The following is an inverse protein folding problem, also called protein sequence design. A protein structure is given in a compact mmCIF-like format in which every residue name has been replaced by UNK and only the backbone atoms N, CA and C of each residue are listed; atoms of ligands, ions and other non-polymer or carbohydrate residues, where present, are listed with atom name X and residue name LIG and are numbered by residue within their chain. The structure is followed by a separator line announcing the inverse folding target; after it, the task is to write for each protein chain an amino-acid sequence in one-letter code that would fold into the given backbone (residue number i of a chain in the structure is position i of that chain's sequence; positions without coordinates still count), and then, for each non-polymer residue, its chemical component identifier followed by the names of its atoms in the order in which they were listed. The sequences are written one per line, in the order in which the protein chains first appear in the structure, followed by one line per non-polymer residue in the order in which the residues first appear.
data_IF_462666133864
#
_entry.id   IF_462666133864
#
_cell.length_a   1.000
_cell.length_b   1.000
_cell.length_c   1.000
_cell.angle_alpha   90.00
_cell.angle_beta   90.00
_cell.angle_gamma   90.00
#
_symmetry.space_group_name_H-M   'P 1'
#
loop_
_entity.id
_entity.type
_entity.pdbx_description
1 polymer ?
#
# COMPACT_ATOMS: atom_id res chain seq x y z
N UNK A 1 1.55 -14.27 1.98
CA UNK A 1 2.08 -15.73 2.89
C UNK A 1 3.21 -15.36 3.02
N UNK A 2 3.90 -15.05 4.34
CA UNK A 2 5.28 -15.53 4.30
C UNK A 2 5.45 -17.14 4.89
N UNK A 3 5.62 -18.17 3.96
CA UNK A 3 5.77 -19.45 4.58
C UNK A 3 7.19 -18.99 4.90
N UNK A 4 7.38 -20.04 6.14
CA UNK A 4 8.50 -20.36 7.10
C UNK A 4 9.08 -21.52 7.30
N UNK A 5 10.24 -22.08 7.43
CA UNK A 5 10.61 -22.93 8.04
C UNK A 5 10.55 -24.29 6.81
N UNK A 6 10.30 -25.37 7.15
CA UNK A 6 10.35 -26.47 5.99
C UNK A 6 9.70 -26.37 4.74
N UNK A 7 8.76 -25.84 5.03
CA UNK A 7 7.94 -25.22 3.90
C UNK A 7 9.00 -24.92 2.68
N UNK A 8 9.59 -23.46 3.40
CA UNK A 8 10.36 -22.51 2.57
C UNK A 8 11.65 -23.42 1.55
N UNK A 9 12.41 -24.55 2.74
CA UNK A 9 13.48 -24.99 2.09
C UNK A 9 12.69 -25.75 0.77
N UNK A 10 11.40 -27.09 1.19
CA UNK A 10 11.16 -28.09 0.02
C UNK A 10 10.65 -26.62 -1.22
N UNK A 11 10.21 -25.73 -0.91
CA UNK A 11 9.69 -24.68 -1.90
C UNK A 11 11.23 -24.29 -2.93
N UNK A 12 11.86 -23.97 -2.35
CA UNK A 12 13.40 -23.43 -2.54
C UNK A 12 13.96 -24.70 -4.05
N UNK A 13 13.91 -25.76 -3.41
CA UNK A 13 14.52 -27.00 -3.70
C UNK A 13 13.62 -27.78 -4.76
N UNK A 14 12.58 -27.44 -5.02
CA UNK A 14 11.60 -28.00 -6.46
C UNK A 14 11.71 -26.88 -7.57
N UNK A 15 11.52 -25.37 -6.78
CA UNK A 15 11.63 -23.92 -7.68
C UNK A 15 12.92 -24.16 -8.97
N UNK A 16 14.23 -24.66 -7.90
CA UNK A 16 15.66 -24.46 -8.59
C UNK A 16 15.53 -25.67 -9.60
N UNK A 17 14.79 -26.77 -9.36
CA UNK A 17 14.70 -27.78 -11.11
C UNK A 17 14.14 -26.95 -12.03
N UNK A 18 13.09 -25.89 -12.04
CA UNK A 18 12.22 -25.01 -13.06
C UNK A 18 12.99 -23.49 -13.63
N UNK A 19 14.12 -23.60 -12.57
CA UNK A 19 15.18 -22.12 -13.01
C UNK A 19 14.34 -20.57 -13.23
N UNK A 20 13.61 -20.42 -14.53
CA UNK A 20 13.57 -19.59 -14.78
C UNK A 20 11.80 -19.13 -15.28
N UNK A 21 11.29 -18.60 -15.39
CA UNK A 21 10.10 -18.08 -15.98
C UNK A 21 10.07 -16.43 -17.03
N UNK A 22 9.78 -16.69 -18.34
CA UNK A 22 9.66 -15.74 -18.88
C UNK A 22 8.22 -15.30 -18.90
N UNK A 23 8.05 -13.94 -18.22
CA UNK A 23 6.89 -13.36 -18.23
C UNK A 23 6.22 -13.20 -19.60
N UNK A 24 4.58 -12.84 -19.61
CA UNK A 24 3.90 -11.76 -21.05
C UNK A 24 5.06 -10.87 -21.88
N UNK A 25 5.55 -9.97 -21.16
CA UNK A 25 6.21 -8.61 -21.17
C UNK A 25 7.69 -9.35 -21.60
N UNK A 26 7.99 -10.26 -21.44
CA UNK A 26 9.18 -10.99 -22.04
C UNK A 26 10.57 -10.97 -20.25
N UNK A 27 10.41 -10.39 -19.66
CA UNK A 27 10.88 -10.14 -19.08
C UNK A 27 11.11 -11.86 -18.15
N UNK A 28 12.11 -12.03 -17.39
CA UNK A 28 13.01 -13.27 -17.24
C UNK A 28 13.45 -13.60 -15.90
N UNK A 29 12.19 -14.30 -14.72
CA UNK A 29 12.24 -14.07 -13.67
C UNK A 29 12.61 -15.37 -12.89
N UNK A 30 13.44 -16.03 -11.94
CA UNK A 30 13.62 -17.16 -11.19
C UNK A 30 11.99 -18.03 -10.82
N UNK A 31 11.90 -18.85 -10.81
CA UNK A 31 10.25 -18.99 -10.96
C UNK A 31 10.34 -19.49 -9.28
N UNK A 32 9.34 -19.31 -8.69
CA UNK A 32 9.09 -19.81 -7.40
C UNK A 32 7.55 -20.42 -7.08
N UNK A 33 7.27 -21.59 -6.31
CA UNK A 33 6.34 -22.10 -6.43
C UNK A 33 5.44 -21.33 -4.93
N UNK A 34 5.95 -20.59 -4.48
CA UNK A 34 5.81 -19.83 -3.11
C UNK A 34 4.45 -18.85 -4.25
N UNK A 35 5.26 -18.05 -5.33
CA UNK A 35 3.87 -16.88 -5.79
C UNK A 35 2.91 -18.11 -6.76
N UNK A 36 3.36 -19.02 -7.29
CA UNK A 36 2.83 -20.41 -7.66
C UNK A 36 1.10 -20.70 -6.82
N UNK A 37 1.60 -20.99 -5.36
CA UNK A 37 0.56 -21.17 -4.35
C UNK A 37 -0.52 -20.14 -4.15
N UNK A 38 0.33 -19.02 -3.70
CA UNK A 38 -0.57 -17.19 -3.58
C UNK A 38 -1.43 -17.35 -4.76
N UNK A 39 -0.84 -17.31 -6.32
CA UNK A 39 -2.13 -17.15 -7.34
C UNK A 39 -3.04 -18.28 -6.72
N UNK A 40 -3.00 -19.55 -6.73
CA UNK A 40 -3.98 -19.85 -7.02
C UNK A 40 -4.92 -19.88 -5.28
N UNK A 41 -4.44 -19.63 -4.26
CA UNK A 41 -5.51 -19.24 -3.13
C UNK A 41 -6.03 -17.94 -3.40
N UNK A 42 -5.56 -17.01 -4.07
CA UNK A 42 -6.26 -15.72 -4.51
C UNK A 42 -7.43 -16.06 -5.28
N UNK A 43 -7.46 -17.41 -6.15
CA UNK A 43 -8.23 -17.73 -7.05
C UNK A 43 -9.30 -18.29 -6.24
N UNK A 44 -9.06 -18.46 -4.67
CA UNK A 44 -9.96 -18.84 -3.80
C UNK A 44 -10.40 -20.57 -3.93
N UNK A 45 -9.25 -21.06 -4.34
CA UNK A 45 -9.19 -22.90 -4.38
C UNK A 45 -8.51 -22.84 -2.31
N UNK A 46 -9.27 -23.73 -1.88
CA UNK A 46 -8.33 -23.91 -0.77
C UNK A 46 -6.86 -24.11 -0.28
N UNK A 47 -6.35 -24.29 0.89
CA UNK A 47 -4.84 -24.70 0.49
C UNK A 47 -4.37 -26.04 0.33
N UNK A 48 -5.39 -27.22 0.69
CA UNK A 48 -5.36 -28.59 0.53
C UNK A 48 -5.61 -28.57 -0.84
N UNK A 49 -6.53 -28.10 -1.69
CA UNK A 49 -6.37 -28.47 -3.25
C UNK A 49 -5.38 -27.77 -4.04
N UNK A 50 -4.62 -26.20 -3.54
CA UNK A 50 -3.71 -25.66 -3.95
C UNK A 50 -2.21 -26.34 -3.80
N UNK A 51 -2.22 -26.95 -2.79
CA UNK A 51 -0.86 -27.49 -2.42
C UNK A 51 -0.52 -29.21 -3.10
N UNK A 52 -2.17 -29.73 -3.09
CA UNK A 52 -1.60 -30.73 -4.45
C UNK A 52 -1.60 -30.62 -5.66
N UNK A 53 -2.12 -29.37 -6.26
CA UNK A 53 -1.54 -28.73 -7.68
C UNK A 53 -0.43 -28.58 -7.80
N UNK A 54 0.16 -27.88 -7.05
CA UNK A 54 1.33 -27.37 -6.75
C UNK A 54 2.90 -28.36 -6.11
N UNK A 55 2.21 -29.45 -5.77
CA UNK A 55 3.01 -30.76 -5.95
C UNK A 55 3.60 -31.73 -7.51
N UNK A 56 2.14 -31.23 -8.13
CA UNK A 56 2.57 -31.57 -9.66
C UNK A 56 3.06 -30.96 -10.26
N UNK A 57 2.94 -29.80 -10.27
CA UNK A 57 3.70 -28.61 -11.38
C UNK A 57 4.46 -28.83 -11.56
N UNK A 58 6.24 -28.89 -10.60
CA UNK A 58 7.25 -28.96 -11.41
C UNK A 58 7.92 -30.77 -11.91
N UNK A 59 7.12 -31.51 -12.03
CA UNK A 59 7.02 -32.47 -12.62
C UNK A 59 6.20 -32.37 -14.29
N UNK A 60 5.30 -31.80 -14.50
CA UNK A 60 4.64 -31.52 -15.64
C UNK A 60 5.44 -30.18 -16.15
N UNK A 61 6.39 -29.24 -16.11
CA UNK A 61 7.29 -28.57 -16.48
C UNK A 61 8.40 -29.29 -16.99
N UNK A 62 8.55 -29.34 -18.29
CA UNK A 62 9.72 -30.58 -18.81
C UNK A 62 10.95 -29.71 -18.70
N UNK A 63 11.02 -28.47 -19.05
CA UNK A 63 12.62 -27.39 -19.30
C UNK A 63 12.79 -26.48 -18.02
N UNK A 64 13.95 -25.97 -17.82
CA UNK A 64 14.48 -25.18 -17.33
C UNK A 64 14.25 -23.47 -17.46
N UNK A 65 13.30 -23.33 -18.45
CA UNK A 65 12.79 -22.27 -18.65
C UNK A 65 11.41 -22.02 -19.27
N UNK A 66 10.77 -21.91 -18.51
CA UNK A 66 8.92 -22.19 -18.96
C UNK A 66 8.11 -20.55 -19.07
N UNK A 67 7.19 -20.75 -20.15
CA UNK A 67 6.93 -19.30 -20.41
C UNK A 67 5.43 -19.41 -18.95
N UNK A 68 5.37 -17.87 -18.65
CA UNK A 68 3.90 -17.70 -18.02
C UNK A 68 2.65 -18.04 -18.50
N UNK A 69 2.70 -18.73 -19.61
CA UNK A 69 1.54 -19.24 -20.36
C UNK A 69 1.62 -20.67 -20.31
N UNK A 70 2.36 -20.99 -20.07
CA UNK A 70 2.66 -22.53 -20.15
C UNK A 70 2.32 -23.03 -18.87
N UNK A 71 2.82 -22.31 -17.99
CA UNK A 71 2.52 -22.72 -16.27
C UNK A 71 0.96 -22.65 -16.22
N UNK A 72 0.40 -21.63 -16.60
CA UNK A 72 -1.16 -21.34 -16.42
C UNK A 72 -1.77 -22.06 -17.34
N UNK A 73 -1.30 -22.94 -18.29
CA UNK A 73 -2.13 -23.87 -18.62
C UNK A 73 -2.35 -25.38 -18.21
N UNK A 74 -1.12 -25.07 -17.87
CA UNK A 74 -0.72 -26.64 -16.82
C UNK A 74 -1.61 -26.25 -15.57
N UNK A 75 -1.73 -25.45 -15.10
CA UNK A 75 -2.61 -25.14 -14.15
C UNK A 75 -4.03 -25.48 -14.29
N UNK A 76 -4.41 -24.67 -15.03
CA UNK A 76 -5.59 -24.56 -15.87
C UNK A 76 -5.91 -26.56 -15.71
N UNK A 77 -5.42 -27.34 -16.48
CA UNK A 77 -5.62 -28.69 -16.93
C UNK A 77 -5.69 -29.66 -15.24
N UNK A 78 -4.56 -29.26 -14.43
CA UNK A 78 -4.85 -29.56 -13.58
C UNK A 78 -5.86 -29.16 -12.44
N UNK A 79 -6.29 -27.85 -12.37
CA UNK A 79 -7.55 -27.50 -11.93
C UNK A 79 -8.95 -28.11 -12.25
N UNK A 80 -8.55 -28.45 -13.84
CA UNK A 80 -10.03 -29.13 -14.67
C UNK A 80 -10.25 -30.29 -14.30
N UNK A 81 -9.16 -31.08 -14.26
CA UNK A 81 -8.99 -32.80 -13.75
C UNK A 81 -9.58 -32.71 -12.44
N UNK A 82 -9.48 -32.41 -11.24
CA UNK A 82 -10.10 -31.75 -9.75
C UNK A 82 -11.43 -31.67 -9.70
N UNK A 83 -11.66 -30.20 -10.48
CA UNK A 83 -12.94 -29.99 -10.34
C UNK A 83 -13.83 -30.02 -11.75
N UNK A 84 -14.70 -30.73 -12.04
CA UNK A 84 -15.48 -31.37 -13.18
C UNK A 84 -16.21 -29.95 -13.38
N UNK A 85 -16.51 -29.06 -12.45
CA UNK A 85 -17.31 -28.04 -12.89
C UNK A 85 -16.91 -26.39 -13.25
N UNK A 86 -15.17 -26.78 -13.69
CA UNK A 86 -14.56 -25.84 -14.40
C UNK A 86 -14.13 -24.81 -13.70
N UNK A 87 -15.69 -24.44 -12.32
CA UNK A 87 -15.68 -23.11 -11.40
C UNK A 87 -13.95 -22.78 -10.94
N UNK A 88 -13.30 -23.61 -10.48
CA UNK A 88 -11.79 -23.68 -10.26
C UNK A 88 -10.67 -22.80 -11.34
N UNK A 89 -10.74 -23.31 -12.69
CA UNK A 89 -10.00 -23.42 -13.70
C UNK A 89 -10.48 -21.92 -13.97
N UNK A 90 -11.79 -21.36 -14.54
CA UNK A 90 -12.18 -20.42 -14.66
C UNK A 90 -11.79 -19.00 -13.51
N UNK A 91 -12.37 -19.24 -12.43
CA UNK A 91 -11.72 -18.58 -11.48
C UNK A 91 -10.44 -18.10 -11.61
N UNK A 92 -8.98 -18.96 -11.80
CA UNK A 92 -7.74 -18.76 -12.20
C UNK A 92 -7.73 -18.03 -13.53
N UNK A 93 -8.27 -18.38 -14.32
CA UNK A 93 -8.20 -17.85 -15.74
C UNK A 93 -8.86 -15.83 -15.44
N UNK A 94 -9.73 -15.88 -15.08
CA UNK A 94 -9.96 -14.33 -15.00
C UNK A 94 -9.01 -13.94 -13.93
N UNK A 95 -8.64 -14.38 -13.22
CA UNK A 95 -7.29 -14.03 -12.30
C UNK A 95 -6.36 -13.04 -12.96
N UNK A 96 -5.65 -14.54 -13.37
CA UNK A 96 -5.04 -14.14 -15.18
C UNK A 96 -4.90 -12.99 -15.72
N UNK A 97 -6.39 -13.33 -16.30
CA UNK A 97 -6.27 -12.44 -17.87
C UNK A 97 -8.02 -11.44 -17.29
N UNK A 98 -7.49 -10.86 -16.27
CA UNK A 98 -8.92 -9.63 -15.84
C UNK A 98 -8.99 -9.07 -16.57
N UNK A 99 -7.60 -8.18 -17.56
CA UNK A 99 -8.31 -7.15 -18.48
C UNK A 99 -9.08 -7.90 -19.87
N UNK A 100 -8.90 -9.63 -20.11
CA UNK A 100 -9.44 -9.78 -21.40
C UNK A 100 -11.13 -10.03 -20.56
N UNK A 101 -11.55 -9.86 -19.50
CA UNK A 101 -12.76 -9.94 -18.64
C UNK A 101 -13.16 -9.00 -18.19
N UNK A 102 -12.62 -8.20 -17.67
CA UNK A 102 -13.24 -6.89 -16.98
C UNK A 102 -13.17 -5.68 -17.40
N UNK A 103 -14.41 -4.89 -18.03
CA UNK A 103 -14.20 -3.45 -18.52
C UNK A 103 -14.94 -2.53 -18.36
N UNK A 104 -14.93 -1.42 -18.11
CA UNK A 104 -15.10 -0.31 -17.23
C UNK A 104 -16.17 0.25 -18.43
N UNK A 105 -17.40 -0.13 -18.31
CA UNK A 105 -18.77 0.80 -18.97
C UNK A 105 -18.85 2.44 -18.98
N UNK A 106 -18.44 2.83 -19.95
CA UNK A 106 -18.62 4.26 -19.83
C UNK A 106 -19.89 4.37 -20.52
N UNK A 107 -20.34 5.98 -20.54
CA UNK A 107 -21.49 6.18 -21.36
C UNK A 107 -21.58 6.14 -23.22
N UNK A 108 -19.91 6.19 -23.49
CA UNK A 108 -20.14 6.33 -24.96
C UNK A 108 -19.02 5.33 -25.44
N UNK A 109 -17.58 5.01 -24.22
CA UNK A 109 -16.58 3.76 -24.62
C UNK A 109 -16.46 2.69 -23.51
N UNK A 110 -16.07 1.56 -23.85
CA UNK A 110 -15.71 0.46 -22.69
C UNK A 110 -13.66 0.02 -22.58
N UNK A 111 -13.55 0.55 -21.68
CA UNK A 111 -12.51 0.47 -21.40
C UNK A 111 -11.90 -1.01 -21.08
N UNK A 112 -10.49 -1.59 -21.12
CA UNK A 112 -10.35 -2.89 -20.36
C UNK A 112 -9.82 -2.01 -18.90
N UNK A 113 -10.60 -2.82 -18.06
CA UNK A 113 -10.50 -2.33 -16.66
C UNK A 113 -8.56 -2.75 -16.13
N UNK A 114 -7.93 -2.33 -15.73
CA UNK A 114 -6.28 -2.19 -15.74
C UNK A 114 -6.17 -0.90 -14.32
N UNK A 115 -5.28 -1.77 -13.63
CA UNK A 115 -4.32 -0.49 -12.93
C UNK A 115 -4.00 1.04 -13.21
N UNK A 116 -3.67 1.25 -14.35
CA UNK A 116 -3.65 2.73 -15.36
C UNK A 116 -4.44 3.12 -15.02
N UNK A 117 -5.83 2.66 -15.80
CA UNK A 117 -6.72 3.36 -15.62
C UNK A 117 -7.30 3.89 -13.79
N UNK A 118 -7.24 2.68 -13.29
CA UNK A 118 -7.67 3.45 -11.94
C UNK A 118 -6.81 4.34 -11.06
N UNK A 119 -5.81 4.60 -11.51
CA UNK A 119 -4.58 5.16 -11.61
C UNK A 119 -4.75 6.76 -12.13
N UNK A 120 -5.41 6.96 -13.06
CA UNK A 120 -5.92 7.89 -13.98
C UNK A 120 -6.92 8.53 -13.05
N UNK A 121 -7.58 7.67 -12.40
CA UNK A 121 -9.00 7.97 -12.20
C UNK A 121 -8.50 8.60 -10.16
N UNK A 122 -7.60 7.81 -10.21
CA UNK A 122 -7.29 8.30 -8.67
C UNK A 122 -6.43 9.34 -8.52
N UNK A 123 -5.20 10.05 -9.80
CA UNK A 123 -4.45 11.17 -9.68
C UNK A 123 -5.68 12.47 -10.06
N UNK A 124 -6.90 12.07 -11.02
CA UNK A 124 -7.41 12.87 -11.64
C UNK A 124 -8.48 13.43 -10.48
N UNK A 125 -9.18 12.85 -9.06
CA UNK A 125 -9.30 12.70 -7.74
C UNK A 125 -8.89 14.13 -6.96
N UNK A 126 -7.91 14.29 -7.13
CA UNK A 126 -6.73 14.67 -6.41
C UNK A 126 -6.13 15.84 -7.04
N UNK A 127 -6.48 16.01 -8.58
CA UNK A 127 -6.09 16.88 -9.13
C UNK A 127 -6.52 18.65 -8.58
N UNK A 128 -5.57 19.28 -8.47
CA UNK A 128 -6.30 20.71 -8.09
C UNK A 128 -6.23 20.83 -6.39
N UNK A 129 -6.24 19.61 -5.68
CA UNK A 129 -6.51 19.17 -4.41
C UNK A 129 -5.06 20.25 -3.33
N UNK A 130 -5.10 20.76 -2.63
CA UNK A 130 -4.48 21.40 -1.31
C UNK A 130 -3.92 20.69 -1.36
N UNK A 131 -4.17 19.56 -0.57
CA UNK A 131 -3.04 17.90 -0.45
C UNK A 131 -3.08 16.88 -1.49
N UNK A 132 -1.69 16.24 -2.04
CA UNK A 132 -1.33 15.63 -2.40
C UNK A 132 -0.83 14.61 -2.36
N UNK A 133 -0.94 13.17 -3.14
CA UNK A 133 -0.72 12.26 -2.30
C UNK A 133 0.63 11.72 -2.69
N UNK A 134 1.62 10.54 -1.93
CA UNK A 134 2.82 10.27 -2.67
C UNK A 134 2.67 9.09 -3.49
N UNK A 135 3.49 9.24 -4.15
CA UNK A 135 3.08 8.30 -5.95
C UNK A 135 3.12 7.08 -5.13
N UNK A 136 3.73 6.44 -4.01
CA UNK A 136 2.92 5.03 -2.96
C UNK A 136 2.36 4.65 -2.54
N UNK A 137 1.35 5.76 -1.91
CA UNK A 137 -0.26 5.53 -1.93
C UNK A 137 -1.25 5.39 -2.64
N UNK A 138 -0.30 6.22 -3.73
CA UNK A 138 -1.20 5.72 -5.02
C UNK A 138 -1.21 4.62 -5.61
N UNK A 139 0.13 4.26 -5.58
CA UNK A 139 0.48 2.71 -5.50
C UNK A 139 -0.24 1.77 -4.50
N UNK A 140 -0.27 2.00 -3.61
CA UNK A 140 -1.34 1.19 -2.16
C UNK A 140 -2.82 0.99 -2.88
N UNK A 141 -3.26 2.34 -3.41
CA UNK A 141 -5.01 2.24 -3.81
C UNK A 141 -4.88 1.61 -5.01
N UNK A 142 -4.21 1.87 -5.90
CA UNK A 142 -4.36 1.14 -6.99
C UNK A 142 -4.26 -0.48 -6.60
N UNK A 143 -3.88 -0.97 -6.44
CA UNK A 143 -3.76 -2.33 -5.73
C UNK A 143 -4.34 -2.81 -4.98
N UNK A 144 -4.91 -1.90 -3.93
CA UNK A 144 -5.97 -2.07 -3.03
C UNK A 144 -7.51 -2.75 -4.06
N UNK A 145 -7.50 -1.07 -4.79
CA UNK A 145 -9.13 -1.24 -5.97
C UNK A 145 -9.02 -2.43 -6.86
N UNK A 146 -7.72 -2.68 -7.38
CA UNK A 146 -7.39 -3.59 -8.39
C UNK A 146 -7.78 -5.13 -7.93
N UNK A 147 -7.46 -5.47 -6.61
CA UNK A 147 -7.19 -7.10 -6.20
C UNK A 147 -8.71 -7.14 -5.61
N UNK A 148 -9.44 -6.15 -4.71
CA UNK A 148 -10.85 -6.47 -4.19
C UNK A 148 -11.74 -6.18 -5.48
N UNK A 149 -11.66 -5.59 -6.51
CA UNK A 149 -12.75 -5.67 -7.76
C UNK A 149 -12.39 -6.99 -8.37
N UNK A 150 -11.10 -7.43 -8.38
CA UNK A 150 -10.93 -8.93 -8.43
C UNK A 150 -11.75 -9.69 -8.38
N UNK A 151 -11.41 -9.72 -7.00
CA UNK A 151 -11.97 -10.72 -5.85
C UNK A 151 -13.77 -10.53 -5.98
N UNK A 152 -14.14 -9.44 -5.92
CA UNK A 152 -15.91 -9.36 -6.24
C UNK A 152 -16.36 -9.71 -7.44
N UNK A 153 -15.16 -9.81 -8.76
CA UNK A 153 -15.76 -10.63 -9.71
C UNK A 153 -15.28 -12.03 -9.86
N UNK A 154 -14.63 -12.76 -9.15
CA UNK A 154 -14.29 -13.57 -8.91
C UNK A 154 -15.82 -14.96 -8.97
N UNK A 155 -16.47 -14.26 -8.16
CA UNK A 155 -17.51 -15.35 -8.12
C UNK A 155 -18.68 -15.46 -9.59
N UNK A 156 -18.37 -14.32 -10.30
CA UNK A 156 -18.71 -14.56 -11.71
C UNK A 156 -17.95 -15.60 -12.58
N UNK A 157 -16.69 -16.16 -11.97
CA UNK A 157 -16.03 -17.14 -12.85
C UNK A 157 -17.13 -18.40 -13.49
N UNK A 158 -18.18 -18.53 -13.02
CA UNK A 158 -19.01 -19.48 -13.69
C UNK A 158 -19.92 -18.93 -14.93
N UNK A 159 -20.12 -18.51 -14.51
CA UNK A 159 -20.54 -17.52 -16.07
C UNK A 159 -19.46 -17.72 -17.13
N UNK A 160 -18.44 -17.50 -17.06
CA UNK A 160 -17.17 -18.00 -17.80
C UNK A 160 -16.77 -18.93 -18.39
N UNK A 161 -17.27 -19.70 -17.72
CA UNK A 161 -17.24 -21.21 -18.04
C UNK A 161 -18.42 -21.49 -19.11
N UNK A 162 -19.70 -20.66 -18.87
CA UNK A 162 -20.84 -21.06 -19.28
C UNK A 162 -21.49 -20.05 -20.92
N UNK A 163 -20.53 -18.98 -20.65
CA UNK A 163 -20.45 -18.40 -22.04
C UNK A 163 -19.08 -18.29 -23.04
N UNK A 164 -17.96 -19.04 -22.37
CA UNK A 164 -17.19 -19.33 -23.60
C UNK A 164 -16.43 -17.45 -24.32
N UNK A 165 -15.76 -16.80 -23.69
CA UNK A 165 -14.94 -16.10 -23.98
C UNK A 165 -15.63 -14.90 -24.65
N UNK A 166 -16.93 -15.15 -24.80
CA UNK A 166 -17.51 -13.94 -25.88
C UNK A 166 -18.22 -12.73 -25.20
N UNK A 167 -18.20 -12.42 -24.05
CA UNK A 167 -18.77 -11.32 -23.15
C UNK A 167 -17.99 -10.99 -22.35
N UNK A 168 -17.73 -9.61 -22.56
CA UNK A 168 -16.56 -8.95 -21.01
C UNK A 168 -18.04 -8.43 -20.18
N UNK A 169 -17.59 -8.58 -18.61
CA UNK A 169 -18.48 -8.28 -17.88
C UNK A 169 -17.90 -6.67 -17.44
N UNK A 170 -18.99 -6.30 -17.75
CA UNK A 170 -18.92 -4.62 -17.62
C UNK A 170 -18.89 -4.15 -15.98
N UNK A 171 -18.03 -3.23 -15.39
CA UNK A 171 -17.99 -2.66 -13.95
C UNK A 171 -18.26 -1.25 -14.07
N UNK A 172 -19.07 -0.91 -13.19
CA UNK A 172 -19.80 0.50 -13.31
C UNK A 172 -18.47 1.11 -12.84
N UNK A 173 -18.30 2.25 -13.38
CA UNK A 173 -17.45 3.67 -12.95
C UNK A 173 -17.88 4.07 -11.46
N UNK A 174 -18.59 4.29 -11.43
CA UNK A 174 -19.32 4.94 -10.07
C UNK A 174 -18.76 3.49 -8.64
N UNK A 175 -18.83 3.03 -9.21
CA UNK A 175 -18.41 1.47 -8.12
C UNK A 175 -16.44 1.86 -8.20
N UNK A 176 -15.96 2.16 -8.86
CA UNK A 176 -14.87 2.07 -9.25
C UNK A 176 -14.00 3.33 -8.18
N UNK A 177 -14.69 4.59 -8.61
CA UNK A 177 -14.74 6.00 -8.34
C UNK A 177 -14.87 5.62 -6.71
N UNK A 178 -16.19 4.90 -6.13
CA UNK A 178 -16.17 4.69 -4.93
C UNK A 178 -15.19 3.88 -4.22
N UNK A 179 -15.08 3.28 -4.62
CA UNK A 179 -13.93 2.34 -4.36
C UNK A 179 -12.27 3.18 -3.93
N UNK A 180 -12.23 3.80 -5.25
CA UNK A 180 -10.63 4.33 -4.92
C UNK A 180 -10.85 5.85 -3.80
N UNK A 181 -12.25 5.97 -3.56
CA UNK A 181 -11.78 7.05 -2.05
C UNK A 181 -11.85 6.18 -1.10
N UNK A 182 -12.73 4.95 -0.63
CA UNK A 182 -12.82 3.97 0.35
C UNK A 182 -11.37 3.92 0.57
N UNK A 183 -9.91 3.26 -0.59
CA UNK A 183 -9.49 2.69 -0.83
C UNK A 183 -8.00 4.33 0.31
N UNK A 184 -8.50 5.04 -0.71
CA UNK A 184 -7.88 6.54 0.56
C UNK A 184 -7.20 7.00 1.91
N UNK A 185 -8.69 6.35 2.29
CA UNK A 185 -9.46 6.40 3.67
C UNK A 185 -9.29 5.34 4.47
N UNK A 186 -8.69 4.16 3.70
CA UNK A 186 -8.26 3.11 4.39
C UNK A 186 -6.30 3.03 4.62
N UNK A 187 -6.00 3.82 3.63
CA UNK A 187 -4.33 3.36 3.04
C UNK A 187 -3.41 4.58 3.77
N UNK A 188 -4.34 6.04 4.05
CA UNK A 188 -3.52 6.72 4.27
C UNK A 188 -4.52 7.47 5.72
N UNK A 189 -4.09 7.74 6.57
CA UNK A 189 -4.37 8.14 7.79
C UNK A 189 -4.89 10.02 7.32
N UNK A 190 -6.30 10.25 8.00
CA UNK A 190 -6.88 11.47 7.83
C UNK A 190 -7.01 11.73 6.74
N UNK A 191 -6.67 10.77 5.57
CA UNK A 191 -7.36 11.09 4.01
C UNK A 191 -8.69 11.28 3.82
N UNK A 192 -9.94 11.28 4.65
CA UNK A 192 -11.07 11.30 4.05
C UNK A 192 -11.31 13.35 4.57
N UNK A 193 -10.42 13.60 5.71
CA UNK A 193 -10.63 14.91 6.06
C UNK A 193 -9.63 15.92 4.81
N UNK A 194 -8.28 15.43 4.33
CA UNK A 194 -7.50 15.82 3.55
C UNK A 194 -8.16 16.09 2.33
N UNK A 195 -8.95 15.14 2.08
CA UNK A 195 -9.47 15.12 0.50
C UNK A 195 -10.94 16.42 0.33
N UNK A 196 -11.23 17.06 1.52
CA UNK A 196 -12.16 17.56 1.80
C UNK A 196 -11.63 19.08 1.89
N UNK A 197 -10.44 19.34 2.54
CA UNK A 197 -9.84 20.83 2.66
C UNK A 197 -9.56 21.28 1.30
N UNK A 198 -10.68 22.68 1.38
CA UNK A 198 -9.78 23.48 -0.01
C UNK A 198 -9.39 24.76 0.67
N UNK A 199 -8.78 25.55 -0.73
CA UNK A 199 -7.99 26.69 -0.35
C UNK A 199 -8.45 27.72 0.41
N UNK A 200 -9.50 27.80 0.52
CA UNK A 200 -9.96 28.82 1.84
C UNK A 200 -10.12 28.26 2.87
N UNK A 201 -10.18 27.56 2.84
CA UNK A 201 -10.70 26.43 4.46
C UNK A 201 -9.48 26.19 5.33
N UNK A 202 -7.86 26.38 4.94
CA UNK A 202 -6.90 25.96 5.06
C UNK A 202 -6.57 26.72 6.57
N UNK A 203 -7.10 28.14 7.10
CA UNK A 203 -6.80 28.66 8.29
C UNK A 203 -7.74 27.85 9.02
N UNK A 204 -9.08 27.41 9.20
CA UNK A 204 -9.85 26.41 9.88
C UNK A 204 -9.11 25.41 10.14
N UNK A 205 -8.49 24.97 9.44
CA UNK A 205 -8.31 23.10 9.46
C UNK A 205 -6.92 22.99 9.72
N UNK A 206 -5.74 24.12 9.59
CA UNK A 206 -4.93 24.38 10.49
C UNK A 206 -5.20 24.76 12.66
N UNK A 207 -6.32 25.21 12.58
CA UNK A 207 -6.47 26.09 13.91
C UNK A 207 -7.27 24.73 14.26
N UNK A 208 -8.26 23.97 13.86
CA UNK A 208 -9.16 23.37 14.28
C UNK A 208 -8.52 21.71 13.88
N UNK A 209 -7.85 21.71 13.38
CA UNK A 209 -7.44 19.95 13.23
C UNK A 209 -6.13 19.77 13.52
N UNK A 210 -4.93 20.67 12.89
CA UNK A 210 -3.45 20.55 13.33
C UNK A 210 -2.91 20.44 14.34
N UNK A 211 -3.41 21.89 15.07
CA UNK A 211 -3.38 22.01 16.77
C UNK A 211 -4.08 21.20 17.67
N UNK A 212 -5.17 20.16 17.38
CA UNK A 212 -5.55 19.70 18.01
C UNK A 212 -4.98 18.35 18.02
N UNK A 213 -4.09 17.64 16.86
CA UNK A 213 -3.83 16.89 17.19
C UNK A 213 -2.29 16.67 17.41
N UNK A 214 -1.48 17.62 17.79
CA UNK A 214 -0.24 18.03 17.70
C UNK A 214 -0.42 18.25 19.28
N UNK A 215 -1.58 18.62 19.77
CA UNK A 215 -1.59 18.67 21.12
C UNK A 215 -1.55 17.33 21.90
N UNK A 216 -2.14 16.21 21.09
CA UNK A 216 -2.36 15.04 21.39
C UNK A 216 -1.34 14.18 21.79
N UNK A 217 -0.30 14.43 20.78
CA UNK A 217 1.09 13.68 20.69
C UNK A 217 1.69 14.80 21.60
N UNK A 218 1.73 16.11 22.00
CA UNK A 218 2.50 16.53 23.05
C UNK A 218 2.15 16.16 24.60
N UNK A 219 1.05 15.97 25.08
CA UNK A 219 0.25 15.68 26.07
C UNK A 219 0.94 13.99 26.38
N UNK A 220 1.06 13.35 25.51
CA UNK A 220 1.84 12.04 25.68
C UNK A 220 3.59 11.80 25.39
N UNK A 221 3.85 12.53 24.79
CA UNK A 221 5.16 13.02 25.01
C UNK A 221 5.34 13.46 25.99
N UNK A 222 5.38 13.99 26.61
CA UNK A 222 5.05 14.47 28.29
C UNK A 222 4.78 13.53 29.57
N UNK A 223 3.83 12.58 29.03
CA UNK A 223 3.68 11.64 30.24
C UNK A 223 5.16 10.52 30.17
N UNK A 224 5.50 10.35 28.44
CA UNK A 224 6.57 9.56 27.87
C UNK A 224 7.52 10.12 28.56
N UNK A 225 8.11 10.99 28.78
CA UNK A 225 9.23 11.91 29.22
C UNK A 225 9.48 11.61 31.08
N UNK A 226 8.01 12.23 31.67
CA UNK A 226 7.88 11.61 33.09
C UNK A 226 8.42 10.62 33.65
N UNK A 227 7.70 9.25 32.74
CA UNK A 227 8.19 8.01 32.75
C UNK A 227 9.50 7.16 33.10
N UNK A 228 9.82 8.14 31.84
CA UNK A 228 11.66 7.91 31.63
C UNK A 228 12.45 8.57 32.87
N UNK A 229 12.03 9.40 33.55
CA UNK A 229 12.53 10.18 34.55
C UNK A 229 12.65 9.00 35.99
N UNK A 230 11.55 8.12 35.87
CA UNK A 230 11.35 7.50 36.47
C UNK A 230 11.90 6.01 36.57
N UNK A 231 12.72 6.21 35.40
CA UNK A 231 13.04 5.08 35.01
C UNK A 231 12.15 3.52 34.51
N UNK A 232 11.04 4.46 34.04
CA UNK A 232 10.08 3.44 33.29
C UNK A 232 9.93 3.07 31.91
N UNK A 233 10.63 1.94 32.10
CA UNK A 233 9.93 1.72 30.59
C UNK A 233 8.68 1.89 29.24
N UNK A 234 8.38 3.27 28.31
CA UNK A 234 6.98 3.18 27.70
C UNK A 234 6.99 1.94 26.92
N UNK A 235 5.83 1.38 26.59
CA UNK A 235 4.84 0.68 25.78
C UNK A 235 5.70 1.00 24.28
N UNK A 236 6.33 -0.07 23.83
CA UNK A 236 6.86 0.11 22.55
C UNK A 236 5.88 0.50 20.93
N UNK A 237 4.98 -0.41 21.70
CA UNK A 237 3.67 0.01 20.29
C UNK A 237 2.98 0.84 20.64
N UNK A 238 2.49 1.76 21.20
CA UNK A 238 1.99 3.20 21.79
C UNK A 238 3.16 4.03 21.35
N UNK A 239 4.43 3.91 21.26
CA UNK A 239 5.37 4.78 21.05
C UNK A 239 5.29 4.96 19.68
N UNK A 240 5.36 3.72 19.01
CA UNK A 240 5.63 3.56 17.26
C UNK A 240 4.40 4.23 17.14
N UNK A 241 3.28 4.35 17.36
CA UNK A 241 1.85 4.74 16.93
C UNK A 241 1.95 6.16 16.76
N UNK A 242 2.58 7.15 18.09
CA UNK A 242 2.71 8.34 18.36
C UNK A 242 3.55 8.90 17.62
N UNK A 243 4.68 8.04 17.12
CA UNK A 243 5.89 8.83 16.38
C UNK A 243 5.53 8.93 14.97
N UNK A 244 4.13 7.52 14.14
CA UNK A 244 3.66 7.20 13.29
C UNK A 244 2.98 8.72 12.95
N UNK A 245 1.85 8.70 13.96
CA UNK A 245 1.03 9.80 14.07
C UNK A 245 1.93 11.75 13.64
N UNK A 246 3.00 11.79 14.52
CA UNK A 246 3.55 13.17 14.45
C UNK A 246 4.43 12.98 13.08
N UNK A 247 5.15 11.86 12.35
CA UNK A 247 5.43 11.53 10.99
C UNK A 247 4.29 12.22 10.35
N UNK A 248 2.78 11.75 10.06
CA UNK A 248 1.99 12.27 9.64
C UNK A 248 1.81 13.46 9.55
N UNK A 249 1.69 14.44 10.28
CA UNK A 249 1.17 15.58 10.84
C UNK A 249 2.75 16.66 10.38
N UNK A 250 4.12 15.91 10.31
CA UNK A 250 4.86 16.47 9.57
C UNK A 250 4.53 16.75 8.01
N UNK A 251 4.14 15.61 7.12
CA UNK A 251 4.00 15.77 5.88
C UNK A 251 2.62 16.43 5.76
N UNK A 252 1.73 16.67 6.48
CA UNK A 252 0.48 17.30 6.36
C UNK A 252 0.84 19.03 6.21
N UNK A 253 1.73 18.99 6.59
CA UNK A 253 2.35 20.46 7.05
C UNK A 253 3.61 20.74 5.47
N UNK A 254 3.44 19.31 4.66
CA UNK A 254 4.27 19.68 3.77
C UNK A 254 3.32 19.65 2.50
N UNK A 255 2.02 19.62 2.61
CA UNK A 255 0.48 19.24 2.03
C UNK A 255 0.57 17.89 1.56
N UNK A 256 0.94 17.20 1.70
CA UNK A 256 1.30 16.08 1.48
C UNK A 256 0.59 15.18 2.26
N UNK A 257 -0.20 13.25 1.32
CA UNK A 257 -0.92 12.58 2.39
C UNK A 257 -0.14 11.88 2.88
N UNK A 258 -0.25 11.15 4.70
CA UNK A 258 0.82 10.25 4.77
C UNK A 258 0.78 9.23 5.03
N UNK A 259 1.33 8.18 4.53
CA UNK A 259 1.64 6.76 4.22
C UNK A 259 1.42 5.82 5.56
N UNK A 260 1.13 4.68 4.77
CA UNK A 260 0.89 3.90 6.53
C UNK A 260 1.87 2.92 6.83
N UNK A 261 2.81 3.59 6.90
CA UNK A 261 4.35 3.17 7.08
C UNK A 261 5.03 4.61 8.07
N UNK A 262 5.36 4.11 9.09
CA UNK A 262 6.33 5.62 9.68
C UNK A 262 7.80 5.32 8.81
N UNK A 263 8.03 4.66 8.24
CA UNK A 263 9.77 4.56 7.42
C UNK A 263 9.25 5.20 6.48
N UNK A 264 8.11 5.18 5.82
CA UNK A 264 7.67 5.74 4.51
C UNK A 264 7.26 7.45 4.79
N UNK A 265 6.92 7.47 5.86
CA UNK A 265 6.65 8.93 6.64
C UNK A 265 8.12 9.42 6.90
N UNK A 266 8.72 8.99 7.51
CA UNK A 266 10.18 9.55 7.56
C UNK A 266 11.27 9.67 6.97
N UNK A 267 11.04 9.08 5.94
CA UNK A 267 11.62 8.89 4.26
C UNK A 267 11.19 10.32 3.63
N UNK A 268 9.91 10.36 3.21
CA UNK A 268 9.24 11.76 2.57
C UNK A 268 9.43 13.15 3.21
N UNK A 269 9.66 13.39 5.09
CA UNK A 269 9.89 14.12 5.72
C UNK A 269 10.80 14.71 4.96
N UNK A 270 12.11 13.88 5.32
CA UNK A 270 13.28 14.21 5.10
C UNK A 270 13.55 14.70 3.43
N UNK A 271 12.59 14.24 2.69
CA UNK A 271 12.85 14.69 1.21
C UNK A 271 12.14 15.61 1.25
N UNK A 272 10.93 16.16 1.86
CA UNK A 272 9.96 17.25 1.54
C UNK A 272 11.08 18.69 2.64
N UNK A 273 11.98 18.48 3.50
CA UNK A 273 12.57 19.30 3.93
C UNK A 273 13.68 19.61 3.19
N UNK A 274 14.13 18.90 2.43
CA UNK A 274 15.06 19.39 1.28
C UNK A 274 14.54 19.87 -0.04
N UNK A 275 12.86 19.47 0.04
CA UNK A 275 12.81 20.54 -0.92
C UNK A 275 12.63 21.75 -0.92
N UNK A 276 12.07 21.78 0.69
CA UNK A 276 11.43 23.71 1.34
C UNK A 276 12.90 24.62 1.13
N UNK A 277 14.25 23.72 1.53
CA UNK A 277 15.24 24.47 1.12
C UNK A 277 15.64 24.84 0.00
N UNK A 278 15.49 23.93 -0.75
CA UNK A 278 15.68 24.54 -2.20
C UNK A 278 14.59 25.13 -3.18
N UNK A 279 13.76 25.81 -2.10
CA UNK A 279 12.24 26.37 -2.67
C UNK A 279 11.37 26.04 -3.48
N UNK A 280 11.56 24.81 -3.80
CA UNK A 280 10.96 23.72 -4.62
C UNK A 280 8.69 23.40 -3.52
N UNK A 281 9.05 23.79 -2.73
CA UNK A 281 7.75 23.57 -1.69
C UNK A 281 7.63 24.32 -1.17
N UNK A 282 6.04 25.18 -0.62
CA UNK A 282 5.95 25.73 0.51
C UNK A 282 5.39 25.37 1.20
N UNK A 283 5.99 25.35 2.59
CA UNK A 283 4.84 24.46 3.66
C UNK A 283 3.64 25.16 4.12
N UNK A 284 2.64 24.37 4.84
CA UNK A 284 1.28 24.94 4.96
C UNK A 284 1.37 26.14 6.35
N UNK A 285 2.73 25.97 6.80
CA UNK A 285 2.98 27.31 7.87
C UNK A 285 4.68 27.55 7.20
N UNK A 286 5.07 29.09 7.33
CA UNK A 286 6.34 29.62 7.34
C UNK A 286 7.17 28.62 8.64
N UNK A 287 8.40 27.94 8.15
CA UNK A 287 9.47 27.13 8.92
C UNK A 287 10.25 27.42 9.17
N UNK A 288 10.80 27.77 10.03
CA UNK A 288 12.49 28.29 10.53
C UNK A 288 13.23 26.96 10.19
N UNK A 289 14.82 27.06 9.80
CA UNK A 289 15.41 26.38 9.26
C UNK A 289 15.89 25.55 10.71
N UNK A 290 16.02 26.36 12.04
CA UNK A 290 16.23 25.07 12.90
C UNK A 290 15.48 24.07 13.09
N UNK A 291 14.15 24.55 13.06
CA UNK A 291 13.13 23.16 13.05
C UNK A 291 13.08 22.47 11.54
N UNK A 292 13.35 22.91 10.38
CA UNK A 292 13.83 21.74 9.87
C UNK A 292 14.68 20.82 9.96
N UNK A 293 15.66 21.93 10.53
CA UNK A 293 17.09 20.74 10.88
C UNK A 293 16.46 19.65 11.92
N UNK A 294 15.53 19.98 12.80
CA UNK A 294 14.93 19.17 13.81
C UNK A 294 14.02 18.08 13.40
N UNK A 295 13.47 18.65 12.12
CA UNK A 295 12.65 17.23 11.74
C UNK A 295 13.84 16.32 10.73
N UNK A 296 14.61 17.25 10.09
CA UNK A 296 15.67 16.22 9.18
C UNK A 296 15.93 14.71 10.47
N UNK A 297 16.85 15.25 11.18
CA UNK A 297 17.45 14.82 12.22
C UNK A 297 16.49 13.90 12.83
N UNK A 298 15.16 14.00 13.21
CA UNK A 298 14.07 13.06 13.39
C UNK A 298 14.21 11.99 12.43
N UNK A 299 13.74 12.31 11.11
CA UNK A 299 13.49 11.31 10.36
C UNK A 299 15.03 10.54 9.86
N UNK A 300 16.24 10.83 9.90
CA UNK A 300 17.38 10.72 10.07
C UNK A 300 17.17 8.98 11.36
N UNK A 301 16.84 9.32 12.70
CA UNK A 301 16.99 8.83 13.69
C UNK A 301 15.73 7.61 13.33
N UNK A 302 14.94 7.60 13.26
CA UNK A 302 13.69 6.74 12.80
C UNK A 302 13.97 5.58 11.95
N UNK A 303 14.77 6.66 10.53
CA UNK A 303 15.02 5.23 9.54
C UNK A 303 16.06 4.39 10.20
N UNK A 304 17.30 5.41 11.10
CA UNK A 304 18.29 3.97 11.64
C UNK A 304 17.46 3.32 12.08
N UNK A 305 16.74 2.95 13.18
CA UNK A 305 16.26 2.78 14.13
C UNK A 305 15.24 1.17 13.36
N UNK A 306 15.78 0.86 12.00
CA UNK A 306 14.99 -0.38 11.03
C UNK A 306 15.93 -1.57 11.19
N UNK A 307 17.03 -1.52 12.40
CA UNK A 307 17.96 -2.63 12.30
C UNK A 307 17.93 -2.87 13.02
N UNK A 308 17.50 -2.36 14.50
CA UNK A 308 17.94 -3.43 15.65
C UNK A 308 16.83 -2.32 16.87
N UNK A 309 15.92 -3.30 16.73
CA UNK A 309 14.55 -3.20 17.45
C UNK A 309 13.55 -1.81 16.99
N UNK A 310 12.31 -2.10 17.54
CA UNK A 310 11.34 -0.89 17.90
C UNK A 310 11.81 0.61 18.07
N UNK A 311 11.75 1.69 17.64
CA UNK A 311 12.63 2.83 17.86
C UNK A 311 12.54 3.20 19.51
N UNK A 312 13.42 2.63 20.07
CA UNK A 312 12.97 3.39 21.69
C UNK A 312 13.44 4.33 21.82
N UNK A 313 12.26 5.06 22.22
CA UNK A 313 12.44 6.19 22.87
C UNK A 313 13.44 6.85 24.01
N UNK A 314 14.34 7.47 23.54
CA UNK A 314 15.38 7.96 24.52
C UNK A 314 14.72 9.59 24.79
N UNK A 315 15.36 10.14 26.18
CA UNK A 315 15.01 11.55 26.71
C UNK A 315 15.30 12.68 25.31
N UNK A 316 16.27 12.21 24.73
CA UNK A 316 16.74 12.89 23.56
C UNK A 316 15.88 12.99 22.61
N UNK A 317 15.43 11.79 22.16
CA UNK A 317 14.32 12.11 21.22
C UNK A 317 13.09 12.09 21.55
N UNK A 318 12.48 12.17 22.61
CA UNK A 318 11.12 12.82 23.21
C UNK A 318 11.41 14.14 23.31
N UNK A 319 12.89 14.83 23.64
CA UNK A 319 12.58 16.09 23.87
C UNK A 319 13.15 16.43 22.25
N UNK A 320 13.55 16.11 21.62
CA UNK A 320 13.47 16.24 20.29
C UNK A 320 12.15 16.97 19.74
N UNK A 321 11.36 15.73 19.49
CA UNK A 321 9.73 16.01 19.20
C UNK A 321 9.29 16.84 19.98
N UNK A 322 9.11 17.12 21.04
CA UNK A 322 8.87 18.28 21.97
C UNK A 322 8.97 19.87 21.54
N UNK A 323 10.37 19.65 21.05
CA UNK A 323 10.62 21.00 20.66
C UNK A 323 10.32 21.38 19.31
N UNK A 324 10.48 20.21 18.53
CA UNK A 324 9.01 20.29 17.15
C UNK A 324 8.28 20.69 16.88
N UNK A 325 7.32 20.15 17.73
CA UNK A 325 5.56 20.27 18.07
C UNK A 325 5.66 21.97 18.71
N UNK A 326 6.48 22.59 19.83
CA UNK A 326 6.09 23.68 19.84
C UNK A 326 6.75 24.85 19.13
N UNK A 327 7.71 24.58 18.25
CA UNK A 327 8.00 25.42 16.77
C UNK A 327 7.05 25.51 16.46
N UNK A 328 6.54 24.55 15.84
CA UNK A 328 5.43 23.93 15.50
C UNK A 328 4.44 24.90 15.63
N UNK A 329 3.29 24.61 16.67
CA UNK A 329 2.20 25.07 17.43
C UNK A 329 2.69 27.36 17.49
N UNK A 330 4.05 27.16 17.93
CA UNK A 330 4.24 29.01 17.91
C UNK A 330 3.79 29.31 16.54
N UNK A 331 4.67 27.94 15.25
CA UNK A 331 4.18 29.19 13.68
C UNK A 331 2.52 28.94 13.67
N UNK A 332 2.07 28.16 13.66
CA UNK A 332 0.74 28.03 13.95
C UNK A 332 -0.24 28.94 14.18
N UNK A 333 0.18 29.68 15.25
CA UNK A 333 -0.70 30.60 16.18
C UNK A 333 -0.58 31.98 15.76
N UNK A 334 0.90 32.05 15.26
CA UNK A 334 1.24 33.43 14.21
C UNK A 334 0.90 33.70 13.10
N UNK A 335 -0.21 32.83 12.88
CA UNK A 335 -0.97 33.00 11.28
C UNK A 335 -2.33 33.59 11.65
#
# INVERSE_FOLDING_TARGET
LRLKGELEEIFEQKSKRIGYVIRRGGEVVTFSLAEALESLLEAGLTLEESLRIIELLPDMLISDVVSSIEIAAIMESLMSRRDASGRSAAAYMLLLGTRDYLFVKGEDESYPFSRNYIRSKASKLLEGKVFQPMSSVIGDVVDAVYSALRRIYLVSAPWIVLQGSRRAIGVSEKLIDAMIVEAFEKTSPYAKKLMQVEQKSIGDFIKGFLMQELSKVEEFLIEVRERLELGLEPDEETVFLRLYELSGLLLILFRTFPAPSLTTNATFVSLRVKDVRRGLLTPLVPLENKTLNRMLFLSKRLLKARGLYAPKLDHQMVSLCLNIIEDLKNSLSNM
#
